data_IF_378431723593
#
_entry.id   IF_378431723593
#
_cell.length_a   1.000
_cell.length_b   1.000
_cell.length_c   1.000
_cell.angle_alpha   90.00
_cell.angle_beta   90.00
_cell.angle_gamma   90.00
#
_symmetry.space_group_name_H-M   'P 1'
#
loop_
_entity.id
_entity.type
_entity.pdbx_description
1 polymer ?
#
# COMPACT_ATOMS: atom_id res chain seq x y z
N UNK A 1 -1.77 15.01 3.16
CA UNK A 1 -3.08 14.01 3.24
C UNK A 1 -3.19 13.16 4.37
N UNK A 2 -4.71 12.98 4.69
CA UNK A 2 -5.04 12.37 5.78
C UNK A 2 -4.28 11.22 6.36
N UNK A 3 -4.04 11.30 7.80
CA UNK A 3 -3.46 10.73 8.15
C UNK A 3 -4.04 8.89 8.00
N UNK A 4 -3.32 8.14 7.48
CA UNK A 4 -3.66 6.71 7.27
C UNK A 4 -2.93 5.93 8.18
N UNK A 5 -3.31 4.98 8.75
CA UNK A 5 -3.21 4.38 10.13
C UNK A 5 -2.05 3.55 9.80
N UNK A 6 -0.75 3.39 10.82
CA UNK A 6 0.27 3.32 10.63
C UNK A 6 0.28 1.00 10.17
N UNK A 7 -0.67 0.83 10.84
CA UNK A 7 -0.80 -0.60 10.32
C UNK A 7 -0.92 -0.94 8.58
N UNK A 8 -1.10 0.73 7.67
CA UNK A 8 -1.36 0.17 6.00
C UNK A 8 -0.09 0.60 5.76
N UNK A 9 0.94 1.14 6.60
CA UNK A 9 2.51 1.37 6.14
C UNK A 9 3.17 -0.28 6.40
N UNK A 10 2.87 -0.99 7.19
CA UNK A 10 3.45 -2.40 8.05
C UNK A 10 2.80 -3.02 6.56
N UNK A 11 1.12 -3.28 6.53
CA UNK A 11 0.79 -4.35 5.17
C UNK A 11 1.10 -4.13 3.91
N UNK A 12 1.42 -2.56 3.43
CA UNK A 12 2.27 -2.32 2.26
C UNK A 12 3.63 -3.29 2.15
N UNK A 13 4.18 -3.10 3.16
CA UNK A 13 6.12 -3.75 3.48
C UNK A 13 5.94 -5.12 3.35
N UNK A 14 4.65 -5.46 4.03
CA UNK A 14 4.97 -7.02 4.36
C UNK A 14 4.19 -7.71 3.38
N UNK A 15 3.27 -6.47 2.17
CA UNK A 15 3.23 -7.29 1.07
C UNK A 15 1.73 -7.72 1.15
N UNK A 16 1.17 -7.29 2.51
CA UNK A 16 -0.77 -7.70 2.36
C UNK A 16 -1.28 -6.44 2.04
N UNK A 17 -1.13 -6.88 0.68
CA UNK A 17 -1.99 -5.62 -0.30
C UNK A 17 -3.01 -5.60 -0.04
N UNK A 18 -3.78 -6.87 -0.16
CA UNK A 18 -5.43 -6.61 0.19
C UNK A 18 -5.81 -6.32 1.77
N UNK A 19 -5.03 -6.49 2.87
CA UNK A 19 -5.13 -5.54 3.98
C UNK A 19 -5.22 -4.14 4.06
N UNK A 20 -4.15 -4.23 3.29
CA UNK A 20 -3.65 -2.63 3.00
C UNK A 20 -5.18 -1.87 2.80
N UNK A 21 -5.44 -2.17 1.39
CA UNK A 21 -6.56 -1.94 0.34
C UNK A 21 -7.92 -1.72 1.39
N UNK A 22 -7.59 -2.64 2.36
CA UNK A 22 -9.26 -2.76 3.01
C UNK A 22 -9.19 -1.78 3.86
N UNK A 23 -7.83 -1.49 5.04
CA UNK A 23 -8.08 -1.00 5.71
C UNK A 23 -7.72 0.58 4.89
N UNK A 24 -7.31 1.11 3.86
CA UNK A 24 -8.05 2.40 3.39
C UNK A 24 -9.19 2.48 2.87
N UNK A 25 -10.16 1.65 2.73
CA UNK A 25 -11.47 1.63 2.17
C UNK A 25 -12.20 1.91 3.37
N UNK A 26 -11.67 1.34 4.69
CA UNK A 26 -12.60 1.29 6.12
C UNK A 26 -12.08 2.92 6.48
N UNK A 27 -11.53 3.19 6.43
CA UNK A 27 -10.34 4.39 7.38
C UNK A 27 -10.82 5.79 6.30
N UNK A 28 -10.90 6.04 5.08
CA UNK A 28 -11.32 6.86 4.12
C UNK A 28 -12.87 6.75 3.52
N UNK A 29 -13.89 5.58 3.87
CA UNK A 29 -14.95 5.21 3.46
C UNK A 29 -14.93 5.57 1.86
N UNK A 30 -14.14 4.60 0.78
CA UNK A 30 -13.57 5.26 -0.43
C UNK A 30 -14.18 4.20 -1.36
N UNK A 31 -14.22 3.86 -2.00
CA UNK A 31 -14.57 3.09 -3.21
C UNK A 31 -13.10 2.67 -3.68
N UNK A 32 -13.18 1.05 -4.07
CA UNK A 32 -11.99 0.56 -4.20
C UNK A 32 -10.58 1.15 -5.03
N UNK A 33 -11.55 1.66 -6.32
CA UNK A 33 -10.21 2.41 -6.77
C UNK A 33 -9.56 3.59 -6.43
N UNK A 34 -10.41 4.28 -5.29
CA UNK A 34 -9.74 5.37 -4.69
C UNK A 34 -8.76 4.91 -3.74
N UNK A 35 -9.16 3.54 -3.55
CA UNK A 35 -8.19 2.96 -2.17
C UNK A 35 -7.10 2.68 -3.15
N UNK A 36 -6.93 2.41 -4.24
CA UNK A 36 -5.75 1.59 -5.09
C UNK A 36 -5.04 2.87 -5.46
N UNK A 37 -5.62 4.33 -5.81
CA UNK A 37 -5.13 5.29 -6.09
C UNK A 37 -3.77 5.99 -4.65
N UNK A 38 -4.43 5.80 -3.25
CA UNK A 38 -4.44 6.09 -1.99
C UNK A 38 -3.16 4.78 -1.55
N UNK A 39 -3.15 4.07 -2.33
CA UNK A 39 -2.47 2.35 -1.54
C UNK A 39 -0.76 2.87 -2.82
N UNK A 40 -1.27 3.20 -4.20
CA UNK A 40 0.16 3.36 -4.91
C UNK A 40 0.55 4.50 -4.54
N UNK A 41 0.11 5.46 -4.32
CA UNK A 41 0.81 6.77 -3.55
C UNK A 41 1.62 6.45 -2.42
N UNK A 42 1.16 5.81 -1.39
CA UNK A 42 1.71 5.67 -0.22
C UNK A 42 2.89 4.77 -0.52
N UNK A 43 2.49 3.39 -1.36
CA UNK A 43 3.77 2.71 -1.61
C UNK A 43 4.75 3.23 -2.38
N UNK A 44 5.09 4.16 -3.24
CA UNK A 44 6.42 5.29 -3.90
C UNK A 44 6.61 5.96 -2.81
N UNK A 45 5.78 6.72 -2.01
CA UNK A 45 6.80 7.49 -0.91
C UNK A 45 7.59 6.60 0.07
N UNK A 46 7.11 5.65 0.51
CA UNK A 46 7.63 5.01 1.32
C UNK A 46 9.11 4.06 0.36
N UNK A 47 8.50 3.83 -0.64
CA UNK A 47 10.05 3.04 -1.69
C UNK A 47 11.03 4.49 -1.93
N UNK A 48 10.66 5.64 -1.63
CA UNK A 48 11.38 6.98 -2.07
C UNK A 48 12.16 6.87 -0.74
N UNK A 49 11.42 7.32 0.64
CA UNK A 49 12.07 7.14 1.79
C UNK A 49 12.34 6.47 2.32
N UNK A 50 12.37 5.06 2.44
CA UNK A 50 12.59 3.92 2.87
C UNK A 50 13.06 2.64 1.81
N UNK A 51 13.74 2.51 0.78
CA UNK A 51 13.80 1.60 0.14
C UNK A 51 14.44 0.47 0.72
N UNK A 52 15.10 0.58 1.61
CA UNK A 52 15.86 -0.46 2.50
C UNK A 52 14.93 -1.61 3.29
N UNK A 53 13.63 -1.14 3.57
CA UNK A 53 12.70 -1.74 4.31
C UNK A 53 11.50 -2.42 3.22
N UNK A 54 12.14 -2.46 1.75
CA UNK A 54 11.46 -3.31 0.87
C UNK A 54 12.27 -4.69 0.46
N UNK A 55 11.62 -5.81 1.38
CA UNK A 55 12.40 -7.34 0.66
C UNK A 55 12.29 -7.31 -0.75
N UNK A 56 11.30 -6.79 -1.95
CA UNK A 56 11.30 -7.25 -3.41
C UNK A 56 11.50 -6.30 -4.13
N UNK A 57 12.08 -6.55 -4.73
CA UNK A 57 11.83 -5.50 -6.35
C UNK A 57 10.75 -4.79 -6.60
N UNK A 58 10.29 -4.16 -7.05
CA UNK A 58 9.11 -3.26 -7.97
C UNK A 58 8.83 -3.95 -9.16
N UNK A 59 9.27 -5.16 -9.44
CA UNK A 59 8.86 -5.94 -10.55
C UNK A 59 7.71 -7.00 -10.26
N UNK A 60 8.90 -7.98 -8.73
CA UNK A 60 7.71 -9.04 -8.09
C UNK A 60 6.76 -8.61 -7.21
N UNK A 61 6.96 -7.30 -6.62
CA UNK A 61 6.21 -6.57 -5.61
C UNK A 61 4.98 -6.49 -6.13
N UNK A 62 3.43 -7.41 -5.57
CA UNK A 62 2.23 -7.44 -6.28
C UNK A 62 2.51 -8.62 -7.25
N UNK A 63 3.61 -9.16 -7.60
CA UNK A 63 3.11 -10.87 -8.60
C UNK A 63 2.06 -11.32 -7.94
N UNK A 64 1.12 -11.85 -8.85
CA UNK A 64 -0.14 -12.66 -8.39
C UNK A 64 -0.75 -12.05 -8.05
N UNK A 65 -1.21 -9.95 -7.67
CA UNK A 65 -2.36 -9.29 -7.22
C UNK A 65 -3.16 -8.97 -8.75
N UNK A 66 -1.69 -8.26 -9.27
CA UNK A 66 -1.89 -7.68 -10.71
C UNK A 66 -1.95 -8.01 -11.86
N UNK A 67 -2.52 -9.50 -11.62
CA UNK A 67 -2.22 -10.41 -12.78
C UNK A 67 -3.52 -10.30 -13.82
#
# INVERSE_FOLDING_TARGET
MEQLPESVDHDILEERIIFALKTIRETRGCTLHQALDVFAQRYEELRRDRPDDFHLSREDYGRGFYS
#
